data_IF_348434649526
#
_entry.id   IF_348434649526
#
_cell.length_a   1.000
_cell.length_b   1.000
_cell.length_c   1.000
_cell.angle_alpha   90.00
_cell.angle_beta   90.00
_cell.angle_gamma   90.00
#
_symmetry.space_group_name_H-M   'P 1'
#
loop_
_entity.id
_entity.type
_entity.pdbx_description
1 polymer ?
#
# COMPACT_ATOMS: atom_id res chain seq x y z
N UNK A 1 -42.34 -25.29 -16.14
CA UNK A 1 -43.80 -25.65 -16.89
C UNK A 1 -44.01 -23.99 -16.11
N UNK A 2 -44.53 -22.95 -17.05
CA UNK A 2 -44.64 -21.74 -17.48
C UNK A 2 -43.99 -20.46 -17.23
N UNK A 3 -43.43 -19.80 -17.14
CA UNK A 3 -42.52 -18.50 -17.54
C UNK A 3 -43.24 -17.72 -19.04
N UNK A 4 -44.48 -18.21 -19.28
CA UNK A 4 -44.87 -16.90 -20.10
C UNK A 4 -45.10 -15.22 -19.48
N UNK A 5 -44.33 -14.39 -19.05
CA UNK A 5 -44.39 -12.70 -18.65
C UNK A 5 -45.76 -12.57 -20.04
N UNK A 6 -46.43 -13.10 -20.30
CA UNK A 6 -47.70 -12.17 -21.09
C UNK A 6 -47.76 -10.58 -20.71
N UNK A 7 -48.01 -9.53 -20.63
CA UNK A 7 -48.17 -8.58 -20.99
C UNK A 7 -49.59 -8.45 -20.38
N UNK A 8 -49.90 -8.10 -18.97
CA UNK A 8 -51.32 -8.26 -19.16
C UNK A 8 -51.84 -6.65 -20.33
N UNK A 9 -52.93 -7.11 -20.57
CA UNK A 9 -53.68 -5.56 -21.15
C UNK A 9 -53.57 -4.63 -20.49
N UNK A 10 -53.62 -3.55 -21.48
CA UNK A 10 -52.73 -2.19 -20.90
C UNK A 10 -54.29 -1.40 -20.04
N UNK A 11 -55.48 -1.99 -20.18
CA UNK A 11 -56.82 -1.96 -19.71
C UNK A 11 -56.37 -1.86 -17.88
N UNK A 12 -55.72 -3.01 -17.02
CA UNK A 12 -55.57 -3.27 -15.95
C UNK A 12 -54.78 -2.30 -15.33
N UNK A 13 -54.02 -1.73 -15.90
CA UNK A 13 -53.04 -0.22 -15.79
C UNK A 13 -54.21 0.42 -15.65
N UNK A 14 -54.83 1.04 -16.44
CA UNK A 14 -55.32 2.52 -16.77
C UNK A 14 -56.54 2.22 -15.68
N UNK A 15 -57.03 0.96 -15.36
CA UNK A 15 -57.85 0.60 -14.19
C UNK A 15 -57.35 0.63 -12.51
N UNK A 16 -55.73 0.57 -12.43
CA UNK A 16 -54.79 0.74 -11.69
C UNK A 16 -54.89 2.56 -11.30
N UNK A 17 -54.85 3.16 -12.26
CA UNK A 17 -54.57 4.68 -12.39
C UNK A 17 -56.12 5.50 -12.28
N UNK A 18 -57.08 4.68 -12.24
CA UNK A 18 -58.33 5.08 -11.90
C UNK A 18 -58.70 4.93 -10.62
N UNK A 19 -57.65 3.75 -9.74
CA UNK A 19 -58.36 3.70 -8.52
C UNK A 19 -59.27 2.88 -8.60
N UNK A 20 -59.70 1.99 -10.15
CA UNK A 20 -60.89 0.78 -10.26
C UNK A 20 -60.91 -0.17 -9.62
N UNK A 21 -61.38 -0.96 -8.79
CA UNK A 21 -61.98 -2.40 -8.49
C UNK A 21 -60.01 -2.53 -7.37
N UNK A 22 -59.52 -1.43 -6.71
CA UNK A 22 -58.22 -1.80 -6.02
C UNK A 22 -58.55 -2.15 -4.66
N UNK A 23 -58.35 -3.50 -4.67
CA UNK A 23 -58.58 -4.20 -3.07
C UNK A 23 -56.59 -4.04 -2.06
N UNK A 24 -55.85 -3.50 -2.37
CA UNK A 24 -54.83 -3.55 -1.61
C UNK A 24 -54.13 -2.17 -2.12
N UNK A 25 -53.44 -1.33 -0.44
CA UNK A 25 -52.29 -0.30 -1.01
C UNK A 25 -50.81 -1.30 -0.22
N UNK A 26 -50.07 -0.80 -1.25
CA UNK A 26 -48.87 -0.89 -0.48
C UNK A 26 -47.61 0.11 -0.29
N UNK A 27 -47.41 -0.24 0.63
CA UNK A 27 -46.37 1.34 1.20
C UNK A 27 -44.87 1.08 1.22
N UNK A 28 -44.48 2.27 0.46
CA UNK A 28 -43.03 2.19 0.59
C UNK A 28 -42.64 3.37 1.07
N UNK A 29 -41.78 3.21 1.81
CA UNK A 29 -41.65 4.78 2.99
C UNK A 29 -42.86 5.50 3.38
N UNK A 30 -42.67 6.64 2.67
CA UNK A 30 -43.90 7.74 2.22
C UNK A 30 -44.35 7.72 1.44
N UNK A 31 -44.64 6.24 -0.06
CA UNK A 31 -45.60 6.22 -1.10
C UNK A 31 -46.03 5.63 -1.14
N UNK A 32 -47.32 5.81 -0.94
CA UNK A 32 -48.66 4.72 -0.89
C UNK A 32 -48.61 3.86 -2.58
N UNK A 33 -48.99 2.92 -3.23
CA UNK A 33 -49.54 2.43 -4.26
C UNK A 33 -50.47 1.15 -4.22
N UNK A 34 -51.92 2.19 -4.83
CA UNK A 34 -52.69 0.61 -4.78
C UNK A 34 -52.85 0.23 -5.97
N UNK A 35 -53.24 -1.24 -5.75
CA UNK A 35 -53.23 -2.37 -6.51
C UNK A 35 -54.25 -3.40 -6.67
N UNK A 36 -53.88 -4.05 -7.28
CA UNK A 36 -55.31 -5.32 -7.40
C UNK A 36 -54.45 -7.12 -7.09
N UNK A 37 -55.00 -7.15 -5.91
CA UNK A 37 -54.37 -8.58 -5.12
C UNK A 37 -54.40 -9.54 -6.27
N UNK A 38 -55.26 -9.74 -6.93
CA UNK A 38 -55.18 -11.06 -8.13
C UNK A 38 -54.11 -10.78 -8.99
N UNK A 39 -53.84 -9.37 -9.88
CA UNK A 39 -52.63 -9.04 -10.22
C UNK A 39 -51.68 -9.37 -9.59
N UNK A 40 -51.25 -9.10 -8.71
CA UNK A 40 -50.06 -9.06 -7.79
C UNK A 40 -49.72 -10.59 -7.29
N UNK A 41 -50.65 -11.73 -7.29
CA UNK A 41 -50.42 -13.02 -6.84
C UNK A 41 -50.12 -13.63 -8.18
N UNK A 42 -51.03 -13.48 -9.35
CA UNK A 42 -51.12 -13.49 -10.73
C UNK A 42 -49.56 -13.80 -10.97
N UNK A 43 -48.84 -12.94 -10.79
CA UNK A 43 -47.19 -11.86 -11.89
C UNK A 43 -46.39 -12.18 -10.62
N UNK A 44 -46.69 -12.40 -9.27
CA UNK A 44 -45.28 -12.54 -8.26
C UNK A 44 -45.36 -13.81 -7.29
N UNK A 45 -44.64 -14.54 -7.06
CA UNK A 45 -44.93 -15.85 -6.38
C UNK A 45 -44.94 -15.44 -4.72
N UNK A 46 -43.96 -14.29 -4.46
CA UNK A 46 -44.54 -13.86 -2.76
C UNK A 46 -45.72 -13.08 -2.72
N UNK A 47 -46.04 -12.57 -2.73
CA UNK A 47 -47.64 -11.97 -3.10
C UNK A 47 -48.60 -12.62 -3.53
N UNK A 48 -48.72 -13.83 -4.23
CA UNK A 48 -49.31 -15.60 -4.36
C UNK A 48 -49.29 -15.77 -2.63
N UNK A 49 -48.21 -16.20 -2.25
CA UNK A 49 -47.95 -16.84 -0.87
C UNK A 49 -48.73 -16.17 0.48
N UNK A 50 -47.97 -14.45 -0.04
CA UNK A 50 -48.68 -13.73 1.48
C UNK A 50 -50.57 -14.26 1.21
N UNK A 51 -51.26 -13.23 0.08
CA UNK A 51 -52.63 -13.62 0.21
C UNK A 51 -53.35 -14.66 0.12
N UNK A 52 -52.22 -16.37 0.38
CA UNK A 52 -53.25 -17.71 0.31
C UNK A 52 -52.49 -18.12 1.56
N UNK A 53 -51.80 -16.73 2.51
CA UNK A 53 -51.21 -17.74 3.88
C UNK A 53 -52.78 -17.42 5.04
N UNK A 54 -52.82 -18.27 6.04
CA UNK A 54 -53.37 -17.63 7.03
C UNK A 54 -53.60 -16.45 7.73
N UNK A 55 -52.73 -15.95 7.25
CA UNK A 55 -51.90 -14.55 8.28
C UNK A 55 -52.51 -13.35 8.32
N UNK A 56 -52.40 -12.70 9.37
CA UNK A 56 -53.19 -11.29 9.11
C UNK A 56 -52.81 -10.63 7.79
N UNK A 57 -52.07 -10.54 7.26
CA UNK A 57 -51.81 -9.98 6.02
C UNK A 57 -52.62 -10.56 4.80
N UNK A 58 -52.92 -11.65 4.67
CA UNK A 58 -54.00 -12.01 3.68
C UNK A 58 -55.43 -11.28 3.88
N UNK A 59 -55.81 -10.69 4.69
CA UNK A 59 -56.84 -10.26 5.30
C UNK A 59 -56.75 -8.21 5.46
N UNK A 60 -55.24 -8.05 5.19
CA UNK A 60 -55.17 -6.51 5.12
C UNK A 60 -55.18 -6.04 3.86
N UNK A 61 -55.84 -4.53 3.77
CA UNK A 61 -56.04 -3.83 2.98
C UNK A 61 -54.82 -2.66 2.65
N UNK A 62 -54.14 -3.05 3.68
CA UNK A 62 -52.40 -1.74 3.30
C UNK A 62 -51.03 -3.10 3.67
N UNK A 63 -50.13 -3.18 3.11
CA UNK A 63 -48.45 -4.06 3.45
C UNK A 63 -47.62 -2.60 3.52
N UNK A 64 -46.92 -2.92 4.32
CA UNK A 64 -45.50 -2.19 4.19
C UNK A 64 -44.39 -2.38 4.26
N UNK A 65 -43.85 -2.54 2.95
CA UNK A 65 -42.55 -2.98 2.62
C UNK A 65 -41.09 -2.03 3.31
N UNK A 66 -40.81 -2.43 3.99
CA UNK A 66 -39.51 -1.63 5.16
C UNK A 66 -38.23 -1.58 4.11
N UNK A 67 -37.79 -3.01 3.67
CA UNK A 67 -37.12 -3.15 2.70
C UNK A 67 -36.39 -2.60 1.13
N UNK A 68 -38.17 -1.72 0.67
CA UNK A 68 -37.59 -1.17 -0.68
C UNK A 68 -38.08 -0.01 -0.52
N UNK A 69 -37.10 0.73 -1.48
CA UNK A 69 -36.84 2.46 -1.92
C UNK A 69 -38.41 3.00 -2.73
N UNK A 70 -38.90 3.84 -2.16
CA UNK A 70 -40.04 4.80 -2.65
C UNK A 70 -40.09 4.16 -4.33
N UNK A 71 -38.78 4.69 -4.60
CA UNK A 71 -39.13 4.83 -6.16
C UNK A 71 -38.89 3.72 -7.08
N UNK A 72 -38.13 2.70 -6.24
CA UNK A 72 -38.08 0.93 -6.78
C UNK A 72 -39.60 0.23 -6.52
N UNK A 73 -39.94 0.64 -5.72
CA UNK A 73 -41.29 0.22 -5.13
C UNK A 73 -42.41 0.76 -6.50
N UNK A 74 -42.70 2.02 -6.87
CA UNK A 74 -43.43 2.66 -7.82
C UNK A 74 -42.71 1.43 -9.20
N UNK A 75 -41.76 1.57 -9.35
CA UNK A 75 -41.23 1.05 -10.79
C UNK A 75 -41.73 -0.81 -10.75
N UNK A 76 -41.14 -1.76 -9.79
CA UNK A 76 -41.73 -2.89 -9.37
C UNK A 76 -43.02 -2.64 -9.43
N UNK A 77 -43.94 -2.06 -9.05
CA UNK A 77 -45.44 -2.38 -9.08
C UNK A 77 -45.86 -2.27 -11.14
N UNK A 78 -45.39 -1.19 -11.72
CA UNK A 78 -45.57 -0.50 -13.04
C UNK A 78 -44.72 -2.20 -13.76
N UNK A 79 -43.89 -2.59 -13.37
CA UNK A 79 -43.54 -3.89 -14.35
C UNK A 79 -44.12 -4.82 -13.91
N UNK A 80 -44.73 -5.24 -12.52
CA UNK A 80 -45.54 -6.49 -12.31
C UNK A 80 -47.18 -6.43 -13.32
N UNK A 81 -47.13 -5.22 -13.66
CA UNK A 81 -48.86 -4.89 -14.69
C UNK A 81 -48.06 -4.81 -16.04
N UNK A 82 -46.95 -4.47 -16.22
CA UNK A 82 -46.69 -4.11 -17.93
C UNK A 82 -45.59 -5.28 -18.40
N UNK A 83 -45.07 -5.85 -17.46
CA UNK A 83 -43.91 -6.99 -17.93
C UNK A 83 -42.40 -6.21 -18.58
N UNK A 84 -42.57 -4.76 -18.32
CA UNK A 84 -41.62 -3.82 -18.54
C UNK A 84 -40.80 -3.11 -17.05
N UNK A 85 -39.70 -3.02 -17.65
CA UNK A 85 -38.93 -1.77 -16.26
C UNK A 85 -37.56 -1.22 -17.15
N UNK A 86 -37.18 0.05 -16.79
CA UNK A 86 -36.05 0.46 -16.96
C UNK A 86 -34.89 0.63 -15.96
N UNK A 87 -33.38 0.26 -16.50
CA UNK A 87 -32.82 -0.48 -15.84
C UNK A 87 -31.50 0.33 -15.82
N UNK A 88 -30.77 1.20 -14.12
CA UNK A 88 -30.12 2.07 -14.38
C UNK A 88 -28.84 1.78 -13.58
N UNK A 89 -27.73 2.46 -13.63
CA UNK A 89 -26.96 2.26 -12.71
C UNK A 89 -26.90 2.44 -11.50
N UNK A 90 -28.28 3.69 -11.20
CA UNK A 90 -28.84 3.97 -10.09
C UNK A 90 -29.64 2.89 -9.16
N UNK A 91 -30.09 2.49 -9.86
CA UNK A 91 -31.67 2.03 -9.35
C UNK A 91 -31.17 -0.09 -9.76
N UNK A 92 -30.19 -0.47 -10.09
CA UNK A 92 -29.90 -1.44 -10.73
C UNK A 92 -29.42 -2.25 -9.09
N UNK A 93 -29.25 -1.82 -7.92
CA UNK A 93 -28.62 -2.27 -6.59
C UNK A 93 -30.26 -2.47 -5.89
N UNK A 94 -31.11 -1.75 -5.97
CA UNK A 94 -32.16 -1.65 -5.55
C UNK A 94 -32.97 -2.32 -6.20
N UNK A 95 -33.26 -2.57 -7.36
CA UNK A 95 -33.74 -3.62 -8.29
C UNK A 95 -33.12 -5.29 -7.96
N UNK A 96 -32.09 -5.10 -7.79
CA UNK A 96 -31.74 -6.43 -7.72
C UNK A 96 -31.77 -6.91 -6.23
N UNK A 97 -32.00 -6.20 -5.19
CA UNK A 97 -32.43 -6.42 -4.13
C UNK A 97 -33.54 -6.86 -3.94
N UNK A 98 -34.56 -5.88 -4.31
CA UNK A 98 -36.01 -6.03 -4.30
C UNK A 98 -36.53 -7.41 -4.65
N UNK A 99 -36.15 -7.82 -6.48
CA UNK A 99 -36.11 -8.57 -7.26
C UNK A 99 -35.90 -10.11 -6.10
N UNK A 100 -34.69 -10.22 -5.30
CA UNK A 100 -34.55 -11.48 -4.73
C UNK A 100 -35.47 -11.64 -3.63
N UNK A 101 -35.73 -10.34 -3.16
CA UNK A 101 -36.92 -10.30 -1.63
C UNK A 101 -38.51 -10.72 -2.47
N UNK A 102 -38.94 -10.67 -3.77
CA UNK A 102 -39.90 -10.57 -3.77
C UNK A 102 -39.69 -11.78 -4.78
N UNK A 103 -39.10 -12.57 -4.69
CA UNK A 103 -38.65 -13.91 -5.89
C UNK A 103 -39.02 -13.81 -7.37
N UNK A 104 -38.59 -12.50 -8.30
CA UNK A 104 -38.97 -11.97 -9.23
C UNK A 104 -37.53 -12.91 -10.17
N UNK A 105 -37.54 -14.21 -10.35
CA UNK A 105 -36.25 -14.86 -11.00
C UNK A 105 -35.92 -14.25 -12.24
N UNK A 106 -37.02 -13.70 -13.36
CA UNK A 106 -37.17 -13.31 -14.74
C UNK A 106 -36.20 -11.57 -14.54
N UNK A 107 -37.05 -11.25 -13.34
CA UNK A 107 -36.30 -9.91 -13.21
C UNK A 107 -34.91 -9.43 -12.63
N UNK A 108 -34.28 -10.46 -11.74
CA UNK A 108 -33.26 -10.46 -11.10
C UNK A 108 -32.36 -11.23 -12.37
N UNK A 109 -32.69 -11.62 -13.16
CA UNK A 109 -31.58 -12.30 -14.49
C UNK A 109 -31.19 -11.00 -15.35
N UNK A 110 -32.53 -9.89 -15.45
CA UNK A 110 -32.68 -8.56 -16.45
C UNK A 110 -31.52 -7.71 -15.77
N UNK A 111 -31.32 -7.65 -14.47
CA UNK A 111 -30.85 -6.75 -14.00
C UNK A 111 -29.23 -7.58 -13.80
N UNK A 112 -29.34 -9.06 -13.67
CA UNK A 112 -27.61 -9.93 -13.77
C UNK A 112 -27.23 -9.50 -15.33
N UNK A 113 -27.85 -9.62 -16.03
CA UNK A 113 -26.87 -8.62 -17.46
C UNK A 113 -27.15 -7.82 -17.85
N UNK A 114 -27.65 -6.64 -17.46
CA UNK A 114 -27.48 -5.46 -17.54
C UNK A 114 -26.02 -5.28 -16.10
N UNK A 115 -26.27 -5.58 -15.10
CA UNK A 115 -24.80 -5.28 -14.66
C UNK A 115 -23.58 -6.02 -14.99
N UNK A 116 -23.16 -7.43 -15.60
CA UNK A 116 -22.68 -7.63 -16.76
C UNK A 116 -22.03 -6.95 -17.66
N UNK A 117 -23.02 -6.28 -18.11
CA UNK A 117 -22.68 -5.34 -19.48
C UNK A 117 -21.99 -3.89 -19.08
N UNK A 118 -22.41 -4.11 -18.01
CA UNK A 118 -22.00 -2.15 -17.42
C UNK A 118 -20.77 -2.58 -16.64
N UNK A 119 -19.73 -2.99 -16.59
CA UNK A 119 -18.70 -3.74 -15.15
C UNK A 119 -18.05 -2.81 -15.95
N UNK A 120 -17.05 -1.90 -15.27
CA UNK A 120 -15.61 -1.13 -15.71
C UNK A 120 -14.96 -1.00 -14.51
N UNK A 121 -13.60 -0.60 -14.88
CA UNK A 121 -12.44 0.11 -13.69
C UNK A 121 -13.14 0.86 -12.23
N UNK A 122 -14.16 1.25 -12.01
CA UNK A 122 -14.70 1.96 -11.18
C UNK A 122 -15.71 1.39 -10.36
N UNK A 123 -16.88 0.23 -11.22
CA UNK A 123 -17.92 -0.21 -10.57
C UNK A 123 -17.09 -2.09 -10.33
N UNK A 124 -16.13 -2.47 -10.95
CA UNK A 124 -15.85 -3.89 -10.53
C UNK A 124 -15.96 -4.30 -9.62
N UNK A 125 -15.07 -3.64 -8.28
CA UNK A 125 -15.48 -4.19 -7.02
C UNK A 125 -17.08 -4.20 -5.85
N UNK A 126 -17.73 -2.99 -6.13
CA UNK A 126 -19.03 -3.19 -6.15
C UNK A 126 -19.80 -4.41 -6.69
N UNK A 127 -20.07 -4.57 -8.11
CA UNK A 127 -20.47 -5.38 -8.86
C UNK A 127 -19.92 -6.46 -8.20
N UNK A 128 -18.59 -7.12 -7.87
CA UNK A 128 -18.05 -8.17 -7.18
C UNK A 128 -18.83 -8.31 -5.60
N UNK A 129 -18.96 -8.03 -4.83
CA UNK A 129 -19.95 -7.23 -3.63
C UNK A 129 -21.10 -7.86 -4.18
N UNK A 130 -21.76 -7.47 -4.84
CA UNK A 130 -23.21 -8.02 -5.30
C UNK A 130 -24.01 -9.04 -5.27
N UNK A 131 -22.74 -9.46 -6.75
CA UNK A 131 -22.54 -10.94 -7.10
C UNK A 131 -22.52 -12.15 -5.80
N UNK A 132 -21.83 -11.29 -5.00
CA UNK A 132 -21.53 -12.23 -3.79
C UNK A 132 -22.43 -12.37 -2.54
N UNK A 133 -23.08 -11.02 -2.25
CA UNK A 133 -24.65 -10.64 -1.68
C UNK A 133 -25.53 -11.36 -2.63
N UNK A 134 -25.76 -11.52 -3.53
CA UNK A 134 -27.23 -12.18 -3.68
C UNK A 134 -26.60 -13.57 -4.59
N UNK A 135 -25.80 -13.88 -4.10
CA UNK A 135 -25.14 -15.87 -4.48
C UNK A 135 -24.97 -15.85 -6.71
N UNK A 136 -25.07 -14.80 -7.14
CA UNK A 136 -25.21 -14.52 -8.50
C UNK A 136 -23.60 -15.32 -8.96
N UNK A 137 -23.31 -16.52 -9.53
CA UNK A 137 -21.99 -17.24 -9.39
C UNK A 137 -21.75 -16.74 -10.82
N UNK A 138 -22.37 -16.62 -12.13
CA UNK A 138 -22.06 -16.18 -13.33
C UNK A 138 -21.49 -14.68 -13.26
N UNK A 139 -22.17 -13.75 -12.55
CA UNK A 139 -21.45 -12.23 -12.51
C UNK A 139 -20.77 -12.03 -11.68
N UNK A 140 -20.28 -13.06 -10.37
CA UNK A 140 -18.99 -13.26 -9.64
C UNK A 140 -17.50 -13.66 -11.06
N UNK A 141 -17.96 -14.71 -11.44
CA UNK A 141 -16.83 -14.93 -12.22
C UNK A 141 -16.61 -13.97 -13.36
N UNK A 142 -17.73 -13.51 -14.12
CA UNK A 142 -17.12 -12.35 -15.22
C UNK A 142 -16.56 -11.13 -14.39
N UNK A 143 -17.24 -11.07 -13.09
CA UNK A 143 -16.23 -9.81 -12.44
C UNK A 143 -15.01 -10.09 -11.79
N UNK A 144 -15.11 -11.40 -11.78
CA UNK A 144 -13.58 -11.85 -11.18
C UNK A 144 -12.29 -11.67 -12.34
N UNK A 145 -12.81 -12.15 -13.51
CA UNK A 145 -12.26 -12.20 -14.94
C UNK A 145 -12.16 -10.58 -15.07
N UNK A 146 -12.75 -9.89 -15.22
CA UNK A 146 -12.54 -8.33 -15.51
C UNK A 146 -11.54 -8.03 -14.52
N UNK A 147 -11.48 -8.13 -12.99
CA UNK A 147 -10.68 -7.89 -12.05
C UNK A 147 -9.22 -8.54 -12.73
N UNK A 148 -8.92 -9.37 -13.01
CA UNK A 148 -7.80 -10.18 -13.13
C UNK A 148 -7.22 -9.29 -14.52
N UNK A 149 -8.08 -8.58 -15.88
CA UNK A 149 -7.78 -8.41 -16.81
C UNK A 149 -7.41 -6.86 -16.44
N UNK A 150 -8.01 -6.27 -16.15
CA UNK A 150 -7.98 -4.76 -15.15
C UNK A 150 -7.73 -4.28 -14.14
N UNK A 151 -6.61 -5.44 -13.58
CA UNK A 151 -5.96 -5.11 -11.81
C UNK A 151 -5.45 -3.61 -12.20
N UNK A 152 -4.93 -3.10 -12.93
CA UNK A 152 -4.26 -1.50 -12.91
C UNK A 152 -5.03 -0.64 -12.93
N UNK A 153 -6.28 -0.62 -13.47
CA UNK A 153 -7.23 0.33 -13.65
C UNK A 153 -7.78 0.54 -12.29
N UNK A 154 -8.22 -0.99 -11.67
CA UNK A 154 -8.89 -1.17 -10.35
C UNK A 154 -8.33 -0.41 -9.30
N UNK A 155 -7.13 -0.98 -9.26
CA UNK A 155 -5.76 0.01 -8.20
C UNK A 155 -6.13 1.11 -7.95
N UNK A 156 -6.42 1.89 -9.31
CA UNK A 156 -6.81 3.37 -9.16
C UNK A 156 -7.73 3.54 -8.58
N UNK A 157 -8.50 2.70 -8.20
CA UNK A 157 -9.82 2.89 -7.62
C UNK A 157 -10.31 3.08 -6.13
N UNK A 158 -11.08 4.33 -5.82
CA UNK A 158 -11.67 4.34 -4.44
C UNK A 158 -12.42 3.25 -3.68
N UNK A 159 -12.43 2.14 -4.80
CA UNK A 159 -13.25 1.29 -4.16
C UNK A 159 -12.94 -0.53 -3.83
N UNK A 160 -11.62 -0.06 -3.64
CA UNK A 160 -10.52 -0.80 -2.91
C UNK A 160 -10.77 -1.81 -1.46
N UNK A 161 -11.46 -0.79 -0.80
CA UNK A 161 -12.02 -1.54 0.79
C UNK A 161 -13.23 -2.12 0.62
N UNK A 162 -13.79 -2.58 -0.55
CA UNK A 162 -14.69 -3.77 -1.12
C UNK A 162 -14.08 -4.74 -1.00
N UNK A 163 -12.28 -4.92 -1.41
CA UNK A 163 -12.05 -6.13 -2.33
C UNK A 163 -12.14 -7.38 -1.06
N UNK A 164 -11.95 -8.54 -0.95
CA UNK A 164 -12.06 -9.57 0.17
C UNK A 164 -10.54 -9.95 0.16
N UNK A 165 -10.03 -10.72 1.06
CA UNK A 165 -8.61 -10.65 0.95
C UNK A 165 -8.82 -12.30 0.10
N UNK A 166 -9.75 -13.27 -0.19
CA UNK A 166 -9.70 -14.27 -0.79
C UNK A 166 -9.74 -13.70 -2.55
N UNK A 167 -10.22 -13.05 -2.81
CA UNK A 167 -10.17 -12.51 -4.14
C UNK A 167 -9.03 -11.76 -4.19
N UNK A 168 -8.38 -11.07 -3.41
CA UNK A 168 -6.87 -10.23 -3.44
C UNK A 168 -5.78 -11.32 -3.51
N UNK A 169 -6.02 -12.87 -3.08
CA UNK A 169 -4.61 -13.47 -3.36
C UNK A 169 -5.00 -14.30 -4.57
N UNK A 170 -6.63 -14.43 -4.95
CA UNK A 170 -6.43 -15.03 -6.30
C UNK A 170 -6.43 -13.80 -7.65
N UNK A 171 -6.66 -13.20 -7.16
CA UNK A 171 -6.06 -11.88 -8.41
C UNK A 171 -4.68 -11.46 -8.23
N UNK A 172 -3.89 -11.40 -7.19
CA UNK A 172 -2.54 -11.71 -7.22
C UNK A 172 -1.86 -13.40 -8.17
N UNK A 173 -2.13 -14.60 -7.87
CA UNK A 173 -1.85 -15.24 -8.35
C UNK A 173 -2.14 -15.54 -9.88
N UNK A 174 -3.16 -15.26 -10.21
CA UNK A 174 -2.87 -14.81 -11.81
C UNK A 174 -2.29 -14.33 -12.79
N UNK A 175 -1.62 -13.03 -11.72
CA UNK A 175 -0.84 -12.29 -12.55
C UNK A 175 0.53 -11.60 -12.38
N UNK A 176 1.28 -11.57 -13.61
CA UNK A 176 2.49 -11.83 -13.56
C UNK A 176 3.28 -10.39 -13.34
N UNK A 177 2.77 -9.59 -13.07
CA UNK A 177 4.07 -8.28 -12.84
C UNK A 177 4.29 -7.96 -11.34
N UNK A 178 5.12 -8.25 -10.49
CA UNK A 178 5.37 -8.18 -9.19
C UNK A 178 5.34 -6.13 -8.68
N UNK A 179 5.67 -5.04 -9.86
CA UNK A 179 5.09 -3.78 -9.55
C UNK A 179 3.88 -3.57 -8.84
N UNK A 180 2.87 -4.09 -9.61
CA UNK A 180 1.49 -4.06 -9.66
C UNK A 180 1.23 -4.63 -8.99
N UNK A 181 1.70 -6.12 -8.34
CA UNK A 181 0.97 -6.91 -7.39
C UNK A 181 1.59 -6.28 -5.86
N UNK A 182 2.76 -5.22 -5.99
CA UNK A 182 3.06 -4.34 -4.83
C UNK A 182 2.01 -3.57 -4.59
N UNK A 183 2.19 -2.34 -5.67
CA UNK A 183 0.94 -1.51 -5.57
C UNK A 183 -0.42 -1.47 -5.09
N UNK A 184 -0.50 -2.79 -5.56
CA UNK A 184 -2.28 -2.98 -5.70
C UNK A 184 -2.78 -3.82 -3.75
N UNK A 185 -1.63 -4.66 -3.45
CA UNK A 185 -1.47 -4.98 -1.70
C UNK A 185 -1.03 -3.60 -0.95
N UNK A 186 -0.34 -3.03 -1.58
CA UNK A 186 -0.19 -1.74 -0.76
C UNK A 186 -1.28 -0.72 -0.68
N UNK A 187 -1.84 -0.77 -1.68
CA UNK A 187 -3.33 0.01 -1.59
C UNK A 187 -4.48 -0.53 -0.96
N UNK A 188 -4.57 -2.09 -1.38
CA UNK A 188 -5.60 -3.06 -0.63
C UNK A 188 -5.46 -2.49 1.01
N UNK A 189 -4.45 -2.60 1.56
CA UNK A 189 -3.99 -2.49 3.45
C UNK A 189 -4.27 -0.95 3.44
N UNK A 190 -3.81 0.57 2.89
CA UNK A 190 -4.36 1.20 3.20
C UNK A 190 -5.93 1.66 3.01
N UNK A 191 -6.18 0.73 2.40
CA UNK A 191 -8.31 1.13 2.02
C UNK A 191 -8.81 0.92 2.96
N UNK A 192 -8.41 0.34 4.50
CA UNK A 192 -8.91 -0.26 5.76
C UNK A 192 -8.08 -0.18 7.17
N UNK A 193 -8.19 0.80 8.36
CA UNK A 193 -7.15 0.36 8.98
C UNK A 193 -7.04 -0.83 10.00
N UNK A 194 -7.74 -1.71 9.68
CA UNK A 194 -8.00 -3.14 10.74
C UNK A 194 -6.93 -3.93 9.70
N UNK A 195 -6.55 -3.70 8.33
CA UNK A 195 -5.26 -4.54 7.55
C UNK A 195 -4.09 -4.65 7.48
N UNK A 196 -3.32 -3.69 8.96
CA UNK A 196 -2.41 -3.69 8.57
C UNK A 196 -1.46 -4.85 9.36
N UNK A 197 -2.00 -5.31 10.39
CA UNK A 197 -1.47 -6.45 10.59
C UNK A 197 -1.12 -7.54 10.08
N UNK A 198 -1.81 -7.49 8.85
CA UNK A 198 -1.95 -8.64 7.95
C UNK A 198 -1.22 -8.61 7.01
N UNK A 199 -0.24 -7.47 7.02
CA UNK A 199 1.18 -7.07 5.30
C UNK A 199 1.76 -8.13 5.71
N UNK A 200 2.29 -8.60 6.59
CA UNK A 200 3.44 -9.70 6.67
C UNK A 200 3.43 -10.71 6.24
N UNK A 201 2.10 -11.21 6.27
CA UNK A 201 1.69 -12.56 5.87
C UNK A 201 0.94 -12.64 4.21
N UNK A 202 0.72 -11.46 3.84
CA UNK A 202 -0.06 -11.63 2.81
C UNK A 202 1.68 -10.90 1.30
N UNK A 203 1.92 -10.29 1.93
CA UNK A 203 3.80 -9.89 1.26
C UNK A 203 4.60 -11.53 1.45
N UNK A 204 4.45 -12.09 2.18
CA UNK A 204 5.36 -13.93 2.43
C UNK A 204 4.38 -14.70 1.34
N UNK A 205 3.02 -14.34 1.20
CA UNK A 205 2.16 -15.60 0.47
C UNK A 205 2.79 -15.15 -1.03
N UNK A 206 3.25 -14.21 -1.12
CA UNK A 206 2.44 -13.50 -2.86
C UNK A 206 3.81 -13.43 -3.69
N UNK A 207 4.70 -12.51 -2.48
CA UNK A 207 5.55 -12.31 -3.41
C UNK A 207 7.02 -13.37 -3.96
N UNK A 208 6.93 -14.70 -3.37
CA UNK A 208 7.45 -15.99 -3.39
C UNK A 208 8.02 -16.40 -4.99
N UNK A 209 7.04 -16.06 -5.52
CA UNK A 209 6.72 -17.14 -7.30
C UNK A 209 7.64 -16.51 -7.79
N UNK A 210 8.33 -15.42 -8.36
CA UNK A 210 8.89 -14.87 -9.57
C UNK A 210 9.70 -13.43 -9.49
N UNK A 211 11.12 -13.85 -9.84
CA UNK A 211 12.15 -12.93 -10.19
C UNK A 211 11.64 -11.18 -10.80
N UNK A 212 11.80 -10.26 -9.91
CA UNK A 212 11.94 -8.92 -10.37
C UNK A 212 12.80 -8.45 -10.07
N UNK A 213 13.30 -6.93 -10.90
CA UNK A 213 14.77 -6.00 -10.87
C UNK A 213 14.16 -4.71 -11.26
N UNK A 214 15.32 -4.16 -10.73
CA UNK A 214 15.28 -2.64 -11.46
C UNK A 214 15.71 -1.54 -9.87
N UNK A 215 16.77 -1.80 -8.84
CA UNK A 215 17.38 -0.72 -8.36
C UNK A 215 17.20 0.82 -8.32
N UNK A 216 17.00 1.10 -6.60
CA UNK A 216 17.44 2.42 -6.63
C UNK A 216 17.37 1.87 -4.73
N UNK A 217 18.68 2.80 -4.14
CA UNK A 217 18.81 2.63 -2.48
C UNK A 217 18.73 3.76 -2.16
N UNK A 218 17.80 3.94 -1.14
CA UNK A 218 17.38 4.84 0.03
C UNK A 218 17.45 4.38 1.31
N UNK A 219 17.91 5.47 2.11
CA UNK A 219 17.74 5.12 3.42
C UNK A 219 16.89 6.06 4.49
N UNK A 220 16.14 5.49 4.73
CA UNK A 220 14.83 5.89 5.67
C UNK A 220 15.69 6.48 7.16
N UNK A 221 14.70 7.67 7.50
CA UNK A 221 15.24 7.87 8.87
C UNK A 221 13.45 8.28 9.50
N UNK A 222 12.84 7.86 10.22
CA UNK A 222 11.69 8.24 10.70
C UNK A 222 11.50 8.80 11.73
N UNK A 223 12.15 10.16 12.04
CA UNK A 223 12.47 10.92 13.19
C UNK A 223 11.02 11.67 13.43
N UNK A 224 10.34 11.20 14.30
CA UNK A 224 8.72 11.80 14.55
C UNK A 224 8.96 13.61 14.66
N UNK A 225 8.08 14.29 13.42
CA UNK A 225 7.39 14.76 12.84
C UNK A 225 7.62 15.53 11.35
N UNK A 226 8.01 14.51 10.42
CA UNK A 226 8.21 14.86 8.95
C UNK A 226 6.74 15.03 8.90
N UNK A 227 6.52 16.31 7.81
CA UNK A 227 5.32 15.91 7.02
C UNK A 227 5.36 15.61 6.02
N UNK A 228 5.16 14.61 5.37
CA UNK A 228 5.21 13.35 4.34
C UNK A 228 6.55 12.96 4.19
N UNK A 229 6.09 10.95 4.26
CA UNK A 229 7.78 10.88 3.72
C UNK A 229 8.56 11.24 2.09
N UNK A 230 9.00 12.20 2.15
CA UNK A 230 10.00 12.72 0.95
C UNK A 230 11.31 12.48 1.28
N UNK A 231 11.34 11.32 0.01
CA UNK A 231 13.02 10.79 -0.26
C UNK A 231 13.82 11.69 -0.65
N UNK A 232 15.00 11.79 -0.77
CA UNK A 232 15.93 12.55 -1.37
C UNK A 232 17.28 11.24 -1.67
N UNK A 233 18.08 11.52 -3.05
CA UNK A 233 19.33 11.30 -3.26
C UNK A 233 19.88 11.97 -4.06
N UNK A 234 21.23 12.17 -3.75
CA UNK A 234 22.23 12.96 -4.36
C UNK A 234 23.73 12.11 -5.18
N UNK A 235 24.22 12.88 -6.01
CA UNK A 235 25.25 12.52 -6.20
C UNK A 235 25.11 11.39 -7.38
N UNK A 236 26.38 10.54 -7.32
CA UNK A 236 26.65 9.51 -8.07
C UNK A 236 27.34 9.71 -9.03
N UNK A 237 27.86 8.24 -10.24
CA UNK A 237 28.01 8.25 -11.11
C UNK A 237 26.93 8.83 -12.70
N UNK A 238 27.23 9.76 -13.13
CA UNK A 238 26.74 9.93 -14.76
C UNK A 238 27.29 9.92 -16.00
N UNK A 239 27.16 8.89 -17.09
CA UNK A 239 28.23 8.91 -17.90
C UNK A 239 29.44 8.62 -17.83
N UNK A 240 29.72 7.91 -16.28
CA UNK A 240 31.31 7.64 -15.94
C UNK A 240 32.09 8.65 -15.31
N UNK A 241 31.25 10.01 -14.97
CA UNK A 241 31.62 11.14 -13.86
C UNK A 241 30.54 11.15 -12.89
N UNK A 242 31.92 11.89 -12.02
CA UNK A 242 31.00 12.11 -10.56
C UNK A 242 29.26 12.82 -11.09
N UNK A 243 28.43 13.35 -10.26
CA UNK A 243 26.82 13.94 -10.75
C UNK A 243 26.90 14.73 -9.25
N UNK A 244 26.67 16.42 -9.33
CA UNK A 244 26.18 16.96 -8.52
C UNK A 244 24.59 17.29 -8.36
N UNK A 245 23.94 16.45 -9.33
CA UNK A 245 22.63 16.25 -9.22
C UNK A 245 21.93 15.51 -7.77
N UNK A 246 20.77 15.99 -7.49
CA UNK A 246 19.82 15.79 -6.85
C UNK A 246 18.47 15.63 -7.05
N UNK A 247 17.70 14.27 -6.89
CA UNK A 247 16.47 14.72 -6.76
C UNK A 247 15.99 14.21 -5.47
N UNK A 248 14.28 14.52 -5.34
CA UNK A 248 13.90 13.91 -4.34
C UNK A 248 12.64 13.43 -4.47
N UNK A 249 12.17 12.53 -4.27
CA UNK A 249 10.68 11.56 -4.16
C UNK A 249 9.85 11.98 -3.62
N UNK A 250 8.41 12.27 -3.90
CA UNK A 250 7.48 12.37 -3.60
C UNK A 250 6.58 11.23 -3.42
N UNK A 251 6.12 10.44 -2.37
CA UNK A 251 5.23 9.46 -2.50
C UNK A 251 4.07 9.63 -2.74
N UNK A 252 3.34 10.50 -2.05
CA UNK A 252 2.06 10.74 -2.46
C UNK A 252 1.44 11.38 -3.99
N UNK A 253 2.82 11.91 -4.82
CA UNK A 253 2.04 12.27 -6.13
C UNK A 253 3.06 11.27 -7.31
N UNK A 254 3.74 10.24 -6.51
CA UNK A 254 4.62 8.96 -7.18
C UNK A 254 5.53 9.86 -8.56
N UNK A 255 6.25 11.02 -8.04
CA UNK A 255 6.96 11.84 -9.03
C UNK A 255 8.27 12.04 -8.13
N UNK A 256 9.70 12.04 -9.06
CA UNK A 256 10.60 12.38 -8.88
C UNK A 256 10.70 14.23 -9.26
N UNK A 257 11.06 14.76 -8.49
CA UNK A 257 11.41 16.11 -8.35
C UNK A 257 12.63 16.91 -8.47
N UNK A 258 13.15 17.30 -9.26
CA UNK A 258 14.78 17.70 -8.95
C UNK A 258 14.91 18.56 -8.05
N UNK A 259 16.02 18.25 -7.83
CA UNK A 259 16.58 19.53 -6.33
C UNK A 259 17.72 20.38 -6.85
N UNK A 260 17.87 21.02 -5.85
CA UNK A 260 19.13 22.03 -6.49
C UNK A 260 20.62 21.36 -6.38
N UNK A 261 21.62 21.51 -7.55
CA UNK A 261 22.81 20.86 -7.73
C UNK A 261 23.85 20.86 -6.08
N UNK A 262 24.51 19.86 -5.83
CA UNK A 262 25.22 19.94 -4.33
C UNK A 262 26.73 20.87 -5.37
N UNK A 263 27.67 21.55 -4.60
CA UNK A 263 28.52 22.50 -4.62
C UNK A 263 29.68 21.44 -5.57
N UNK A 264 29.56 20.50 -5.04
CA UNK A 264 30.95 19.18 -5.25
C UNK A 264 30.30 18.44 -6.06
N UNK A 265 30.24 17.80 -7.08
CA UNK A 265 29.85 16.32 -7.83
C UNK A 265 30.87 15.38 -7.16
N UNK A 266 29.96 14.22 -6.46
CA UNK A 266 30.68 12.81 -5.90
C UNK A 266 29.86 12.02 -5.81
N UNK A 267 30.47 11.17 -5.56
CA UNK A 267 29.74 9.42 -5.34
C UNK A 267 30.49 8.85 -4.76
N UNK A 268 29.91 7.67 -3.57
CA UNK A 268 30.73 7.22 -2.59
C UNK A 268 30.27 7.83 -1.82
N UNK A 269 29.49 9.14 -1.94
CA UNK A 269 29.26 10.14 -0.43
C UNK A 269 27.81 8.98 0.34
N UNK A 270 28.10 9.94 1.63
CA UNK A 270 26.84 9.73 2.77
C UNK A 270 26.39 10.39 2.94
N UNK A 271 25.14 9.89 2.69
CA UNK A 271 23.91 11.16 3.11
C UNK A 271 23.33 10.68 4.19
N UNK A 272 22.93 11.36 4.97
CA UNK A 272 21.37 11.11 6.17
C UNK A 272 20.20 12.80 5.74
N UNK A 273 18.94 12.31 5.80
CA UNK A 273 18.19 13.80 6.37
C UNK A 273 17.59 13.67 7.46
N UNK A 274 17.64 14.39 8.06
CA UNK A 274 17.41 15.16 9.57
C UNK A 274 17.22 16.45 10.45
N UNK A 275 16.23 16.85 10.63
CA UNK A 275 15.70 17.91 11.02
C UNK A 275 15.30 19.27 9.72
N UNK A 276 14.59 18.49 8.61
CA UNK A 276 14.17 19.14 7.39
C UNK A 276 15.83 19.32 6.76
N UNK A 277 16.86 18.97 7.01
CA UNK A 277 18.10 19.14 6.20
C UNK A 277 18.23 17.90 5.94
N UNK A 278 19.26 18.10 4.73
CA UNK A 278 20.02 16.72 4.12
C UNK A 278 21.67 17.06 4.02
N UNK A 279 22.19 16.28 4.92
CA UNK A 279 23.87 16.16 4.98
C UNK A 279 23.97 15.31 3.95
N UNK A 280 25.39 16.11 3.77
CA UNK A 280 26.22 14.58 2.64
C UNK A 280 27.49 15.12 3.06
N UNK A 281 28.09 14.24 3.47
CA UNK A 281 29.53 14.27 3.91
C UNK A 281 30.60 13.30 3.02
N UNK A 282 31.93 13.71 2.59
CA UNK A 282 32.34 13.01 2.06
C UNK A 282 32.42 12.25 0.13
N UNK A 283 32.92 11.32 0.27
CA UNK A 283 32.59 10.82 -1.10
C UNK A 283 34.27 10.94 -2.36
N UNK A 284 34.03 10.61 -3.40
CA UNK A 284 34.97 10.69 -4.50
C UNK A 284 34.54 11.59 -5.53
N UNK A 285 35.85 12.51 -6.01
CA UNK A 285 35.39 12.97 -7.44
C UNK A 285 36.59 13.09 -7.95
N UNK A 286 36.23 12.52 -9.46
CA UNK A 286 37.57 12.06 -10.16
C UNK A 286 39.14 11.67 -9.60
N UNK A 287 38.80 10.52 -8.98
CA UNK A 287 39.85 10.14 -8.16
C UNK A 287 40.47 11.21 -7.24
N UNK A 288 39.62 11.96 -6.21
CA UNK A 288 40.15 12.59 -5.30
C UNK A 288 38.97 12.23 -3.99
N UNK A 289 39.52 11.81 -3.11
CA UNK A 289 38.87 11.54 -1.81
C UNK A 289 38.32 12.72 -1.35
N UNK A 290 37.09 13.29 -0.68
CA UNK A 290 35.87 14.49 -0.40
C UNK A 290 36.62 14.88 0.87
N UNK A 291 36.90 15.51 1.70
CA UNK A 291 36.75 15.98 3.28
C UNK A 291 35.48 16.82 3.56
N UNK A 292 34.90 17.23 2.52
CA UNK A 292 33.88 18.36 2.51
C UNK A 292 32.69 17.91 3.12
N UNK A 293 32.39 18.13 3.91
CA UNK A 293 30.78 18.09 4.06
C UNK A 293 29.43 19.43 3.50
N UNK A 294 28.64 18.64 3.59
CA UNK A 294 27.12 19.86 2.91
C UNK A 294 26.14 19.98 3.31
N UNK A 295 25.53 21.12 3.72
CA UNK A 295 24.03 20.53 3.99
C UNK A 295 22.97 21.56 3.17
N UNK A 296 21.76 20.66 2.84
CA UNK A 296 20.69 21.40 2.10
C UNK A 296 19.49 21.28 2.95
N UNK A 297 19.26 23.18 3.35
CA UNK A 297 17.81 23.29 3.60
C UNK A 297 16.92 22.91 2.79
N UNK A 298 15.87 21.91 3.41
CA UNK A 298 14.51 21.97 2.17
C UNK A 298 13.56 22.53 2.40
N UNK A 299 13.95 23.81 3.00
CA UNK A 299 12.74 24.82 3.37
C UNK A 299 13.11 25.65 2.25
N UNK A 300 14.85 26.51 2.91
CA UNK A 300 14.45 27.23 1.46
C UNK A 300 15.34 26.87 0.05
N UNK A 301 15.74 25.48 -0.18
CA UNK A 301 16.38 24.44 -0.91
C UNK A 301 17.53 24.92 -1.13
N UNK A 302 18.37 25.95 -0.14
CA UNK A 302 19.61 26.38 -0.61
C UNK A 302 20.68 25.60 -0.04
N UNK A 303 21.85 25.05 -0.84
CA UNK A 303 22.98 24.78 -0.10
C UNK A 303 24.10 25.39 0.50
N UNK A 304 24.72 25.19 1.22
CA UNK A 304 25.81 25.60 2.76
C UNK A 304 26.62 24.59 2.93
N UNK A 305 27.41 25.19 3.19
CA UNK A 305 29.06 24.60 2.98
C UNK A 305 28.85 24.15 4.62
N UNK A 306 29.83 23.07 5.31
CA UNK A 306 29.92 22.58 6.41
C UNK A 306 31.45 22.71 6.46
N UNK A 307 31.79 22.60 8.15
CA UNK A 307 33.33 22.37 8.20
C UNK A 307 33.72 21.42 7.57
N UNK A 308 35.30 21.12 7.06
CA UNK A 308 35.25 20.06 6.03
C UNK A 308 35.76 18.85 7.37
N UNK A 309 35.65 17.60 7.09
CA UNK A 309 36.16 16.55 8.23
C UNK A 309 37.86 16.95 8.18
N UNK A 310 38.44 16.94 9.24
CA UNK A 310 40.06 16.45 9.24
C UNK A 310 40.18 15.56 8.26
N UNK A 311 39.96 14.87 7.89
CA UNK A 311 40.77 13.57 6.81
C UNK A 311 39.15 13.26 5.76
N UNK A 312 39.79 13.23 4.60
CA UNK A 312 39.28 12.94 3.68
C UNK A 312 38.75 11.54 3.62
N UNK A 313 37.49 10.99 3.20
CA UNK A 313 36.18 10.18 3.34
C UNK A 313 35.71 9.41 2.83
N UNK A 314 35.38 8.27 2.43
CA UNK A 314 34.14 8.10 1.27
C UNK A 314 33.84 6.70 1.91
N UNK A 315 32.76 6.11 1.36
CA UNK A 315 32.02 5.16 1.88
C UNK A 315 32.01 4.72 3.34
N UNK A 316 32.01 6.09 4.21
CA UNK A 316 31.27 6.06 5.96
C UNK A 316 29.83 6.06 6.33
N UNK A 317 29.95 4.96 7.03
CA UNK A 317 28.36 5.08 7.90
C UNK A 317 28.03 6.30 8.57
N UNK A 318 26.78 6.92 8.57
CA UNK A 318 26.02 7.98 9.49
C UNK A 318 25.13 7.73 10.10
N UNK A 319 24.99 8.60 11.39
CA UNK A 319 23.80 7.70 12.08
C UNK A 319 24.02 9.49 12.69
N UNK A 320 22.23 9.65 13.29
CA UNK A 320 22.33 10.88 13.83
C UNK A 320 21.79 10.05 15.16
N UNK A 321 22.49 11.08 16.40
CA UNK A 321 22.28 10.87 17.91
C UNK A 321 22.10 11.88 18.41
N UNK A 322 20.72 12.30 19.55
CA UNK A 322 20.92 13.40 20.25
C UNK A 322 21.47 14.14 19.79
N UNK A 323 20.68 14.99 18.36
CA UNK A 323 21.16 15.68 18.01
C UNK A 323 22.09 16.36 17.03
N UNK A 324 22.97 15.29 16.97
CA UNK A 324 24.45 14.85 16.17
C UNK A 324 24.83 14.14 15.23
N UNK A 325 25.83 14.30 14.46
CA UNK A 325 25.46 14.04 13.25
C UNK A 325 26.84 13.06 13.23
N UNK A 326 26.65 12.03 13.30
CA UNK A 326 27.84 11.30 13.58
C UNK A 326 28.67 9.96 12.12
N UNK A 327 29.63 10.33 12.23
CA UNK A 327 30.43 9.47 11.01
C UNK A 327 31.45 8.74 11.35
N UNK A 328 30.90 7.36 11.07
CA UNK A 328 31.79 6.13 11.43
C UNK A 328 32.91 5.42 10.22
N UNK A 329 33.82 5.64 10.15
CA UNK A 329 34.73 4.53 9.46
C UNK A 329 34.86 5.37 8.47
N UNK A 330 34.88 4.03 7.54
CA UNK A 330 35.04 4.78 5.95
C UNK A 330 35.97 4.23 5.28
N UNK A 331 36.60 4.85 4.03
CA UNK A 331 38.07 4.57 3.36
C UNK A 331 38.66 6.09 3.40
N UNK A 332 39.89 6.32 3.92
CA UNK A 332 40.50 7.47 3.86
C UNK A 332 41.75 7.58 2.73
N UNK A 333 42.28 6.28 2.10
CA UNK A 333 43.05 5.79 1.32
C UNK A 333 42.69 4.86 0.21
N UNK A 334 43.28 4.37 -0.92
CA UNK A 334 42.53 3.44 -1.98
C UNK A 334 42.57 2.28 -1.34
N UNK A 335 43.37 1.98 -0.42
CA UNK A 335 42.28 0.24 0.19
C UNK A 335 42.39 0.37 1.77
N UNK A 336 42.43 1.45 2.50
CA UNK A 336 43.12 2.11 4.09
C UNK A 336 41.12 2.05 4.55
N UNK A 337 40.98 0.89 4.88
CA UNK A 337 39.61 1.30 6.10
C UNK A 337 40.07 1.39 7.22
N UNK A 338 39.22 3.03 8.40
CA UNK A 338 39.67 3.38 9.50
C UNK A 338 38.21 2.87 10.19
N UNK A 339 38.65 3.40 11.46
CA UNK A 339 37.82 3.18 12.77
C UNK A 339 37.39 4.25 13.07
N UNK A 340 38.23 5.63 12.79
CA UNK A 340 37.81 7.09 13.39
C UNK A 340 36.33 7.12 13.41
N UNK A 341 36.22 7.84 14.31
CA UNK A 341 34.67 8.36 14.55
C UNK A 341 34.72 9.49 14.62
N UNK A 342 34.33 10.51 14.25
CA UNK A 342 34.17 12.00 14.26
C UNK A 342 32.23 12.23 14.37
N UNK A 343 32.19 12.99 15.65
CA UNK A 343 30.61 13.77 15.85
C UNK A 343 31.07 15.12 15.13
N UNK A 344 29.75 15.24 14.59
CA UNK A 344 29.61 17.02 14.45
C UNK A 344 28.66 17.73 15.20
N UNK A 345 29.07 18.69 15.91
CA UNK A 345 27.79 19.39 17.06
C UNK A 345 27.45 20.51 15.60
N UNK A 346 25.70 20.18 15.80
CA UNK A 346 24.80 20.70 14.91
C UNK A 346 24.71 21.87 15.33
N UNK A 347 24.70 22.42 16.99
CA UNK A 347 24.75 23.79 17.38
C UNK A 347 26.06 24.64 16.85
N UNK A 348 27.03 24.26 17.67
CA UNK A 348 28.69 24.49 17.60
C UNK A 348 29.28 24.45 16.37
N UNK A 349 28.58 23.58 15.61
CA UNK A 349 29.09 23.56 14.26
C UNK A 349 30.49 23.22 13.88
N UNK A 350 31.27 22.19 14.64
CA UNK A 350 32.27 21.49 14.65
C UNK A 350 32.51 20.06 14.86
N UNK A 351 33.31 19.86 14.65
CA UNK A 351 33.84 18.28 14.55
C UNK A 351 34.51 18.13 15.72
N UNK A 352 34.57 16.82 16.39
CA UNK A 352 35.15 16.36 17.43
C UNK A 352 34.92 14.95 17.01
N UNK A 353 36.43 14.54 17.86
CA UNK A 353 36.92 13.15 17.74
C UNK A 353 35.90 12.18 18.82
N UNK A 354 35.56 11.33 18.78
CA UNK A 354 35.21 10.18 19.56
C UNK A 354 35.92 8.88 20.00
N UNK A 355 35.35 7.99 20.62
CA UNK A 355 36.16 6.76 20.53
C UNK A 355 36.13 5.92 19.35
N UNK A 356 37.37 5.49 19.14
CA UNK A 356 37.15 4.43 17.68
C UNK A 356 36.45 2.81 17.74
N UNK A 357 35.99 2.56 16.52
CA UNK A 357 35.41 1.37 16.37
C UNK A 357 36.55 0.45 16.97
N UNK A 358 35.93 -0.40 17.81
CA UNK A 358 36.83 -1.81 17.86
C UNK A 358 37.46 -2.56 17.08
N UNK A 359 36.70 -2.57 15.46
CA UNK A 359 37.72 -3.25 14.28
C UNK A 359 36.73 -1.79 13.02
N UNK A 360 37.86 -2.10 12.26
CA UNK A 360 37.59 -1.34 10.85
C UNK A 360 35.87 -2.11 10.74
N UNK A 361 35.07 -1.68 10.18
CA UNK A 361 34.03 -1.67 9.07
C UNK A 361 34.07 -1.78 7.42
N UNK A 362 34.20 -3.04 6.68
CA UNK A 362 34.38 -2.50 5.58
C UNK A 362 32.88 -2.74 5.15
N UNK A 363 31.94 -1.47 4.53
CA UNK A 363 30.97 -1.80 3.99
C UNK A 363 29.70 -2.55 4.83
N UNK A 364 30.00 -1.55 6.11
CA UNK A 364 28.65 -1.85 6.94
C UNK A 364 27.64 -0.72 6.74
N UNK A 365 26.75 -1.00 7.88
CA UNK A 365 25.55 -0.19 8.18
C UNK A 365 25.87 0.64 9.46
N UNK A 366 25.49 1.85 9.93
CA UNK A 366 25.16 2.18 10.83
C UNK A 366 23.33 2.24 11.15
N UNK A 367 22.94 2.01 12.38
CA UNK A 367 21.39 2.25 12.79
C UNK A 367 21.63 3.15 14.31
N UNK A 368 20.56 3.86 14.27
CA UNK A 368 20.43 4.32 15.73
C UNK A 368 18.85 3.65 16.04
N UNK A 369 19.26 2.76 17.64
CA UNK A 369 18.14 2.57 18.49
C UNK A 369 18.18 2.92 19.49
N UNK A 370 17.45 3.38 21.14
CA UNK A 370 17.41 3.63 21.62
C UNK A 370 18.50 4.24 22.26
N UNK A 371 18.74 5.38 21.99
CA UNK A 371 19.89 6.45 21.73
C UNK A 371 21.35 5.59 21.52
N UNK A 372 21.46 4.66 21.38
CA UNK A 372 22.79 4.12 20.98
C UNK A 372 22.74 3.58 19.81
N UNK A 373 23.60 3.66 19.06
CA UNK A 373 24.19 3.55 17.45
C UNK A 373 24.79 2.26 17.20
N UNK A 374 24.38 1.42 16.39
CA UNK A 374 25.17 0.00 15.98
C UNK A 374 25.45 -0.17 15.20
N UNK A 375 26.69 -0.25 14.54
CA UNK A 375 27.69 -1.06 13.80
C UNK A 375 26.83 -1.89 13.38
N UNK A 376 26.39 -2.46 12.17
CA UNK A 376 26.20 -4.02 11.86
C UNK A 376 26.27 -4.29 10.54
N UNK A 377 27.13 -5.12 9.84
CA UNK A 377 27.08 -5.93 8.68
C UNK A 377 28.44 -6.13 8.45
N UNK A 378 28.79 -5.68 7.23
CA UNK A 378 30.25 -5.46 6.20
C UNK A 378 31.05 -6.75 6.10
N UNK A 379 32.06 -6.80 5.76
CA UNK A 379 33.06 -7.81 5.50
C UNK A 379 33.18 -8.58 6.81
N UNK A 380 33.43 -7.90 7.88
CA UNK A 380 34.12 -8.63 9.07
C UNK A 380 33.45 -9.06 9.86
N UNK A 381 31.82 -9.00 9.70
CA UNK A 381 30.70 -9.39 10.46
C UNK A 381 30.61 -8.40 11.63
N UNK A 382 30.48 -7.61 11.43
CA UNK A 382 30.61 -6.28 12.66
C UNK A 382 29.53 -6.36 13.08
N UNK A 383 29.08 -6.03 14.58
CA UNK A 383 28.02 -6.10 15.30
C UNK A 383 28.59 -5.43 16.96
N UNK A 384 28.45 -3.73 17.30
CA UNK A 384 29.07 -3.40 17.75
C UNK A 384 28.05 -2.18 18.14
N UNK A 385 28.13 -1.99 19.41
CA UNK A 385 26.94 -0.66 20.17
C UNK A 385 28.00 0.44 20.61
N UNK A 386 27.66 1.46 20.18
CA UNK A 386 28.24 2.47 20.67
C UNK A 386 26.95 3.58 21.77
N UNK A 387 28.12 3.79 22.84
CA UNK A 387 27.09 4.38 23.80
C UNK A 387 27.70 6.26 23.63
N UNK A 388 27.00 7.12 22.85
CA UNK A 388 27.57 8.18 22.90
C UNK A 388 27.66 9.20 24.48
N UNK A 389 26.84 8.73 25.05
CA UNK A 389 26.42 9.61 26.38
C UNK A 389 28.12 9.34 27.02
N UNK A 390 28.73 7.66 26.83
CA UNK A 390 29.72 7.21 27.99
C UNK A 390 31.14 7.22 26.84
N UNK A 391 30.93 7.53 25.43
CA UNK A 391 31.98 7.43 24.37
C UNK A 391 32.47 5.90 25.14
N UNK A 392 31.84 5.07 24.54
CA UNK A 392 32.31 3.83 24.58
C UNK A 392 31.38 2.69 24.30
N UNK A 393 32.59 1.42 23.76
CA UNK A 393 31.69 0.54 22.75
C UNK A 393 31.44 -1.11 22.94
N UNK A 394 30.72 -1.61 22.95
CA UNK A 394 30.57 -2.82 23.17
C UNK A 394 30.58 -3.85 21.93
N UNK A 395 30.94 -5.07 22.00
CA UNK A 395 31.02 -5.71 21.02
C UNK A 395 29.87 -6.40 21.19
N UNK A 396 29.00 -7.05 20.32
CA UNK A 396 27.77 -7.74 20.15
C UNK A 396 27.84 -9.17 19.42
N UNK A 397 26.69 -9.67 19.48
CA UNK A 397 26.70 -10.96 18.60
C UNK A 397 26.99 -11.08 17.56
N UNK A 398 27.63 -11.64 16.69
CA UNK A 398 27.74 -11.20 14.98
C UNK A 398 27.00 -11.78 14.39
N UNK A 399 26.64 -11.41 13.03
CA UNK A 399 25.64 -11.86 12.51
C UNK A 399 26.48 -13.29 11.75
N UNK A 400 25.22 -14.19 10.89
CA UNK A 400 26.05 -15.53 11.04
C UNK A 400 26.77 -15.19 9.55
N UNK A 401 26.15 -14.47 8.69
CA UNK A 401 26.41 -14.45 6.99
C UNK A 401 26.92 -13.52 6.95
N UNK A 402 28.02 -13.07 5.70
CA UNK A 402 28.42 -11.59 5.61
C UNK A 402 27.57 -10.93 5.05
N UNK A 403 27.99 -9.36 5.64
CA UNK A 403 26.55 -8.39 4.83
C UNK A 403 27.65 -7.35 4.21
N UNK A 404 28.34 -7.11 3.53
CA UNK A 404 28.87 -6.26 2.54
C UNK A 404 28.31 -5.17 1.70
N UNK A 405 28.35 -4.02 1.95
CA UNK A 405 27.48 -3.29 1.74
C UNK A 405 25.82 -3.70 1.65
N UNK A 406 25.33 -4.06 2.56
CA UNK A 406 23.66 -4.45 3.17
C UNK A 406 23.51 -3.65 3.71
N UNK A 407 22.37 -2.98 3.66
CA UNK A 407 21.90 -1.49 4.24
C UNK A 407 21.06 -2.38 5.72
N UNK A 408 20.88 -1.47 6.62
CA UNK A 408 20.28 -2.17 7.77
C UNK A 408 19.14 -1.35 7.81
N UNK A 409 18.16 -1.38 8.62
CA UNK A 409 17.14 -0.18 9.41
C UNK A 409 16.91 -1.02 10.70
N UNK A 410 16.19 -0.42 11.36
CA UNK A 410 15.76 -0.66 12.90
C UNK A 410 14.04 -0.62 12.56
N UNK A 411 13.26 -1.93 13.03
CA UNK A 411 12.23 -2.57 13.13
C UNK A 411 11.80 -2.81 14.09
N UNK A 412 10.67 -2.74 14.81
CA UNK A 412 10.08 -3.38 16.25
C UNK A 412 11.15 -3.68 16.86
N UNK A 413 11.92 -2.69 17.17
CA UNK A 413 13.46 -2.76 18.54
C UNK A 413 13.99 -3.54 18.17
N UNK A 414 14.07 -4.11 16.92
CA UNK A 414 15.45 -5.02 16.46
C UNK A 414 15.86 -4.05 15.21
N UNK A 415 16.93 -4.98 15.17
CA UNK A 415 17.80 -4.41 13.81
C UNK A 415 17.64 -5.17 12.28
N UNK A 416 17.81 -4.65 11.39
CA UNK A 416 17.34 -6.24 10.46
C UNK A 416 18.60 -5.67 9.43
N UNK A 417 19.58 -6.80 8.92
CA UNK A 417 20.62 -6.22 7.48
C UNK A 417 19.92 -7.44 6.43
N UNK A 418 19.73 -6.20 5.43
CA UNK A 418 19.39 -6.97 4.00
C UNK A 418 20.70 -7.29 3.01
N UNK A 419 20.73 -8.88 3.11
CA UNK A 419 21.91 -9.25 1.85
C UNK A 419 23.11 -8.27 2.08
N UNK A 420 23.54 -8.08 0.54
CA UNK A 420 25.19 -7.50 0.57
C UNK A 420 25.72 -8.30 -1.02
N UNK A 421 26.67 -7.39 -1.33
CA UNK A 421 27.69 -7.89 -2.42
C UNK A 421 27.46 -9.03 -2.65
N UNK A 422 27.61 -10.09 -1.83
CA UNK A 422 27.39 -11.89 -2.06
C UNK A 422 26.28 -12.51 -1.32
N UNK A 423 25.50 -12.08 -0.71
CA UNK A 423 24.97 -12.30 0.23
C UNK A 423 23.14 -12.03 -0.14
N UNK A 424 22.54 -12.89 0.05
CA UNK A 424 21.09 -12.70 0.15
C UNK A 424 20.28 -12.94 0.97
N UNK A 425 20.36 -13.17 2.67
CA UNK A 425 19.85 -13.62 3.84
C UNK A 425 19.48 -12.28 4.27
N UNK A 426 18.41 -12.27 4.85
CA UNK A 426 18.24 -11.24 5.82
C UNK A 426 18.54 -11.86 7.19
N UNK A 427 18.75 -11.12 8.07
CA UNK A 427 18.94 -11.49 9.01
C UNK A 427 18.49 -10.19 10.16
N UNK A 428 17.73 -10.25 11.25
CA UNK A 428 17.21 -10.03 12.26
C UNK A 428 18.18 -10.15 13.41
N UNK A 429 18.66 -9.20 13.78
CA UNK A 429 19.52 -9.12 15.65
C UNK A 429 18.01 -8.66 16.52
N UNK A 430 18.17 -8.67 17.62
CA UNK A 430 17.54 -8.75 18.75
C UNK A 430 18.03 -8.11 19.85
N UNK A 431 18.37 -6.92 20.35
CA UNK A 431 19.10 -6.64 21.00
C UNK A 431 19.26 -6.82 22.50
N UNK A 432 17.97 -7.39 22.69
CA UNK A 432 17.46 -7.86 24.44
C UNK A 432 17.60 -8.77 25.13
N UNK A 433 17.77 -9.61 23.73
CA UNK A 433 18.44 -11.49 23.69
C UNK A 433 20.06 -11.62 23.34
N UNK A 434 20.49 -10.49 22.80
CA UNK A 434 21.98 -10.40 21.78
C UNK A 434 21.59 -11.34 20.69
N UNK A 435 21.21 -12.11 19.67
CA UNK A 435 20.75 -13.38 19.00
C UNK A 435 20.40 -12.76 17.32
N UNK A 436 21.13 -13.43 16.85
CA UNK A 436 20.72 -13.44 15.40
C UNK A 436 19.56 -14.10 14.96
N UNK A 437 18.60 -14.16 13.95
CA UNK A 437 17.69 -14.45 13.44
C UNK A 437 17.58 -14.79 12.03
N UNK A 438 17.73 -15.81 11.27
CA UNK A 438 17.77 -15.86 9.77
C UNK A 438 16.05 -15.56 9.55
N UNK A 439 15.96 -14.53 8.72
CA UNK A 439 14.44 -14.76 8.08
C UNK A 439 14.70 -15.46 6.89
N UNK A 440 13.20 -15.82 6.63
CA UNK A 440 13.30 -17.42 4.95
C UNK A 440 13.31 -16.27 3.67
N UNK A 441 12.87 -15.03 3.48
CA UNK A 441 13.05 -14.45 2.41
C UNK A 441 14.08 -13.92 2.39
N UNK A 442 14.85 -14.25 0.83
CA UNK A 442 16.35 -13.94 0.89
C UNK A 442 16.32 -12.57 -0.45
N UNK A 443 16.95 -12.04 -0.51
CA UNK A 443 17.78 -10.90 -1.57
C UNK A 443 17.44 -11.57 -2.52
N UNK A 444 16.93 -10.36 -3.75
CA UNK A 444 17.23 -11.42 -5.24
C UNK A 444 18.54 -11.22 -5.57
N UNK A 445 19.53 -11.95 -6.33
CA UNK A 445 20.38 -12.36 -6.66
C UNK A 445 21.61 -10.86 -7.66
N UNK A 446 21.04 -9.79 -8.52
CA UNK A 446 21.70 -9.50 -9.10
C UNK A 446 22.71 -8.14 -8.78
N UNK A 447 23.50 -7.82 -9.03
CA UNK A 447 24.75 -7.31 -8.72
C UNK A 447 24.21 -5.83 -8.33
N UNK A 448 24.57 -4.91 -6.86
CA UNK A 448 24.34 -3.80 -6.51
C UNK A 448 22.85 -3.44 -6.31
N UNK A 449 22.10 -4.42 -5.86
CA UNK A 449 20.47 -4.30 -5.25
C UNK A 449 20.84 -3.45 -3.93
N UNK A 450 20.11 -2.13 -3.45
CA UNK A 450 19.81 -2.09 -2.49
C UNK A 450 18.61 -1.64 -2.21
N UNK A 451 17.94 -1.70 -1.70
CA UNK A 451 16.40 -1.93 -1.13
C UNK A 451 15.63 -0.49 -0.70
N UNK A 452 14.36 -0.29 -0.77
CA UNK A 452 13.49 0.40 0.16
C UNK A 452 12.60 0.17 0.94
N UNK A 453 13.12 -0.50 1.98
CA UNK A 453 11.68 -1.07 3.12
C UNK A 453 10.72 0.35 3.43
N UNK A 454 9.57 0.34 3.02
CA UNK A 454 8.47 1.15 3.76
C UNK A 454 7.61 0.48 4.58
N UNK A 455 8.11 0.58 6.23
CA UNK A 455 7.59 0.23 6.74
C UNK A 455 6.14 0.57 7.60
#
# INVERSE_FOLDING_TARGET
MMQAVTSLPDIFLQMREAGEFVDINLVFGEQRVSCHKVILAGTCDYFHRMFLSDMLESTAKEVTMKDISASTGVSLVHFLYTGRINITSQNAQDLLAASEMLLLGSLKQKVEEFLRSNTDSMNCLSTLSLARLYDMKTLMEDAKKFLHEHMREVTDSEEMHLLQEDDLIETLEANASQEHKFCFIQKWIRSADARTDRFDDLVQHEILKEKCGSVLTIKFNIGNRCRSPQFSVGGGISKGTASAVCYSYDVHDNKWNELPPMFTARNQHSSIFYNNHLYIVGGINSNTILDSAEELDMESLRWSRLPPLPHPVCQTCLAIVSDNLQVFGGIQSKSTWIDDVWEFDLNERVWQQRAPMPEGCEGGAAVCLDDHVYIVGGKNRTCAQFNPSQDTWTSLQRPQFTHRFGPALVWNKNIIIFGGEENKTIEKYSPSTDTWSEWMLKMPTKGGMRFVVKI
#
